data_IF_032729196845
#
_entry.id   IF_032729196845
#
_cell.length_a   1.000
_cell.length_b   1.000
_cell.length_c   1.000
_cell.angle_alpha   90.00
_cell.angle_beta   90.00
_cell.angle_gamma   90.00
#
_symmetry.space_group_name_H-M   'P 1'
#
loop_
_entity.id
_entity.type
_entity.pdbx_description
1 polymer ?
#
# COMPACT_ATOMS: atom_id res chain seq x y z
N UNK A 1 -0.50 0.65 -9.21
CA UNK A 1 0.48 1.72 -7.80
C UNK A 1 1.75 2.04 -8.48
N UNK A 2 2.25 2.58 -8.29
CA UNK A 2 3.56 3.68 -8.77
C UNK A 2 4.36 3.44 -7.17
N UNK A 3 5.37 3.64 -7.68
CA UNK A 3 6.33 4.16 -6.19
C UNK A 3 6.14 5.21 -5.58
N UNK A 4 5.68 5.79 -6.15
CA UNK A 4 4.91 6.58 -5.61
C UNK A 4 4.15 6.61 -4.36
N UNK A 5 2.86 5.78 -4.95
CA UNK A 5 1.84 5.39 -4.13
C UNK A 5 2.65 4.81 -2.86
N UNK A 6 3.72 3.94 -2.96
CA UNK A 6 4.58 3.58 -2.12
C UNK A 6 4.20 4.07 -0.55
N UNK A 7 4.72 5.27 -0.57
CA UNK A 7 5.21 6.51 -0.32
C UNK A 7 4.09 7.49 0.36
N UNK A 8 2.80 7.32 -0.62
CA UNK A 8 1.76 7.91 0.51
C UNK A 8 1.30 7.11 0.84
N UNK A 9 1.44 5.73 0.91
CA UNK A 9 0.66 4.66 1.95
C UNK A 9 1.12 4.25 3.21
N UNK A 10 2.62 4.39 2.96
CA UNK A 10 3.19 4.88 4.23
C UNK A 10 2.53 5.97 5.35
N UNK A 11 2.65 7.03 4.77
CA UNK A 11 1.99 8.47 5.63
C UNK A 11 1.13 8.01 6.14
N UNK A 12 -0.20 7.81 5.06
CA UNK A 12 -1.77 6.99 5.79
C UNK A 12 -1.45 6.38 6.61
N UNK A 13 -0.78 5.07 6.72
CA UNK A 13 -0.29 3.94 7.70
C UNK A 13 0.25 4.25 8.99
N UNK A 14 0.42 5.42 8.89
CA UNK A 14 1.11 5.97 10.25
C UNK A 14 0.04 6.70 11.00
N UNK A 15 -1.16 6.91 10.13
CA UNK A 15 -2.26 7.42 10.91
C UNK A 15 -2.91 7.04 12.01
N UNK A 16 -2.67 7.34 13.42
CA UNK A 16 -3.46 6.47 14.36
C UNK A 16 -4.89 6.37 14.45
N UNK A 17 -5.31 6.95 13.62
CA UNK A 17 -7.42 6.66 13.47
C UNK A 17 -7.68 5.83 12.35
N UNK A 18 -7.04 5.26 11.73
CA UNK A 18 -7.05 4.00 10.49
C UNK A 18 -8.24 3.67 11.32
N UNK A 19 -9.46 3.10 10.65
CA UNK A 19 -10.17 1.85 10.54
C UNK A 19 -9.36 0.94 9.54
N UNK A 20 -9.23 0.48 10.16
CA UNK A 20 -8.98 -1.10 9.18
C UNK A 20 -10.36 -1.74 8.71
N UNK A 21 -11.02 -1.89 9.63
CA UNK A 21 -12.42 -3.05 8.78
C UNK A 21 -13.00 -2.07 7.74
N UNK A 22 -13.07 -0.96 8.18
CA UNK A 22 -13.59 -0.11 7.21
C UNK A 22 -12.60 -0.14 5.87
N UNK A 23 -11.87 0.34 5.71
CA UNK A 23 -10.81 0.00 4.69
C UNK A 23 -10.59 -0.99 4.22
N UNK A 24 -10.32 -2.06 4.74
CA UNK A 24 -11.03 -3.74 3.76
C UNK A 24 -12.34 -3.82 3.18
N UNK A 25 -13.60 -3.68 3.58
CA UNK A 25 -14.82 -3.80 3.42
C UNK A 25 -14.71 -2.58 2.26
N UNK A 26 -13.76 -1.41 2.05
CA UNK A 26 -14.41 -0.63 0.87
C UNK A 26 -13.16 -0.92 -0.15
N UNK A 27 -11.75 -1.28 0.30
CA UNK A 27 -11.22 -2.24 -0.49
C UNK A 27 -11.77 -3.22 -1.47
N UNK A 28 -12.07 -4.15 -0.44
CA UNK A 28 -12.43 -5.57 -1.41
C UNK A 28 -14.06 -4.83 -2.24
N UNK A 29 -14.73 -3.79 -2.13
CA UNK A 29 -16.32 -3.46 -2.71
C UNK A 29 -15.40 -2.94 -4.26
N UNK A 30 -14.14 -2.00 -3.81
CA UNK A 30 -13.88 -1.12 -4.92
C UNK A 30 -13.00 -2.21 -6.14
N UNK A 31 -12.24 -3.67 -5.09
CA UNK A 31 -11.52 -4.16 -6.25
C UNK A 31 -12.50 -5.15 -7.23
N UNK A 32 -13.94 -5.47 -6.25
CA UNK A 32 -14.95 -5.99 -7.23
C UNK A 32 -15.72 -5.42 -8.47
N UNK A 33 -15.89 -4.05 -7.52
CA UNK A 33 -16.25 -3.45 -8.50
C UNK A 33 -15.66 -2.75 -10.01
N UNK A 34 -14.14 -2.61 -9.55
CA UNK A 34 -13.26 -2.63 -10.81
C UNK A 34 -13.06 -3.92 -12.07
N UNK A 35 -13.56 -4.75 -11.39
CA UNK A 35 -12.98 -5.93 -11.86
C UNK A 35 -11.27 -6.24 -12.76
N UNK A 36 -10.92 -5.95 -12.54
CA UNK A 36 -9.57 -5.84 -12.90
C UNK A 36 -7.99 -6.66 -12.09
N UNK A 37 -8.34 -7.19 -11.20
CA UNK A 37 -7.88 -7.60 -10.18
C UNK A 37 -8.34 -8.13 -8.63
N UNK A 38 -8.07 -9.34 -8.26
CA UNK A 38 -8.65 -9.95 -7.00
C UNK A 38 -8.24 -9.07 -5.66
N UNK A 39 -8.74 -8.75 -4.81
CA UNK A 39 -8.81 -8.48 -3.28
C UNK A 39 -8.10 -9.85 -2.80
N UNK A 40 -7.47 -9.56 -2.12
CA UNK A 40 -6.41 -8.95 -2.02
C UNK A 40 -4.87 -8.96 -2.84
N UNK A 41 -4.82 -7.92 -3.08
CA UNK A 41 -3.75 -7.90 -3.89
C UNK A 41 -2.23 -8.25 -3.27
N UNK A 42 -1.25 -9.10 -4.07
CA UNK A 42 0.09 -8.93 -4.31
C UNK A 42 0.56 -8.25 -4.52
N UNK A 43 1.58 -7.19 -3.97
CA UNK A 43 2.13 -5.92 -4.81
C UNK A 43 3.53 -6.21 -5.09
N UNK A 44 3.88 -6.00 -6.30
CA UNK A 44 5.30 -6.33 -6.75
C UNK A 44 5.78 -4.78 -7.27
N UNK A 45 7.31 -4.87 -7.16
CA UNK A 45 7.99 -3.49 -7.93
C UNK A 45 7.78 -3.72 -9.62
N UNK A 46 7.43 -2.60 -9.75
CA UNK A 46 7.44 -2.35 -11.21
C UNK A 46 8.76 -1.68 -12.10
N UNK A 47 8.62 -1.43 -12.84
CA UNK A 47 10.01 -0.95 -13.75
C UNK A 47 9.83 0.39 -13.86
N UNK A 48 11.22 1.00 -13.08
CA UNK A 48 11.47 2.57 -12.59
C UNK A 48 10.92 2.76 -11.36
N UNK A 49 10.14 2.04 -10.75
CA UNK A 49 9.79 2.30 -8.92
C UNK A 49 10.88 2.86 -8.30
N UNK A 50 12.08 1.66 -8.51
CA UNK A 50 12.83 2.53 -7.46
C UNK A 50 13.35 3.83 -7.97
N UNK A 51 13.78 4.29 -8.71
CA UNK A 51 13.40 5.92 -9.03
C UNK A 51 12.88 6.57 -8.85
N UNK A 52 11.53 6.56 -8.86
CA UNK A 52 10.36 7.00 -8.43
C UNK A 52 9.99 7.23 -6.87
N UNK A 53 10.24 6.34 -6.13
CA UNK A 53 10.32 5.65 -5.13
C UNK A 53 11.07 6.94 -3.89
N UNK A 54 12.62 6.91 -5.21
CA UNK A 54 13.47 7.18 -4.34
C UNK A 54 13.32 8.89 -4.20
N UNK A 55 13.07 9.27 -5.25
CA UNK A 55 12.48 10.66 -5.51
C UNK A 55 11.24 11.03 -4.76
N UNK A 56 10.34 10.05 -4.53
CA UNK A 56 9.07 10.73 -3.69
C UNK A 56 9.52 10.39 -2.34
N UNK A 57 10.16 9.82 -1.58
CA UNK A 57 10.61 9.64 -0.48
C UNK A 57 11.66 10.65 0.25
N UNK A 58 12.14 11.55 -0.76
CA UNK A 58 13.05 12.09 -0.13
C UNK A 58 12.69 13.45 0.84
N UNK A 59 13.35 13.45 2.03
CA UNK A 59 12.84 14.08 3.05
C UNK A 59 11.90 13.77 3.84
N UNK A 60 11.17 12.62 3.72
CA UNK A 60 10.28 11.87 4.60
C UNK A 60 10.79 11.12 5.55
N UNK A 61 9.67 10.80 6.15
CA UNK A 61 10.49 9.79 7.51
C UNK A 61 9.60 8.46 7.20
N UNK A 62 10.21 8.07 6.00
CA UNK A 62 9.36 6.54 5.14
C UNK A 62 10.41 5.53 5.08
N UNK A 63 10.46 4.17 4.64
CA UNK A 63 10.98 3.63 4.61
C UNK A 63 11.75 3.53 2.99
N UNK A 64 13.08 3.90 3.15
CA UNK A 64 14.10 4.28 1.82
C UNK A 64 14.26 3.87 1.05
N UNK A 65 14.16 2.25 1.24
CA UNK A 65 14.22 1.29 0.09
C UNK A 65 12.89 1.04 -0.66
N UNK A 66 12.57 0.75 -2.32
CA UNK A 66 11.63 0.16 -2.53
C UNK A 66 11.34 -0.96 -2.31
N UNK A 67 12.16 -2.15 -2.14
CA UNK A 67 11.79 -3.63 -1.93
C UNK A 67 11.17 -3.56 -0.78
N UNK A 68 12.14 -2.96 0.30
CA UNK A 68 11.41 -2.65 2.09
C UNK A 68 9.74 -2.13 1.80
N UNK A 69 9.71 -1.20 1.14
CA UNK A 69 8.36 -0.75 1.03
C UNK A 69 7.69 -1.41 0.54
N UNK A 70 7.96 -2.41 -0.73
CA UNK A 70 7.12 -3.69 -0.86
C UNK A 70 6.55 -4.60 -0.05
N UNK A 71 7.73 -4.73 0.72
CA UNK A 71 7.42 -5.81 2.10
C UNK A 71 6.75 -5.26 2.58
N UNK A 72 6.78 -3.76 2.97
CA UNK A 72 6.15 -3.44 4.11
C UNK A 72 4.21 -3.12 3.22
N UNK A 73 4.32 -2.67 2.33
CA UNK A 73 3.03 -2.64 1.83
C UNK A 73 2.18 -3.72 2.04
N UNK A 74 2.93 -5.19 1.31
CA UNK A 74 1.89 -6.23 1.72
C UNK A 74 1.89 -7.13 3.08
N UNK A 75 2.53 -6.09 3.79
CA UNK A 75 2.48 -6.60 5.36
C UNK A 75 0.97 -5.52 5.62
N UNK A 76 1.13 -4.56 5.18
CA UNK A 76 -0.36 -3.83 5.29
C UNK A 76 -1.45 -4.09 5.04
N UNK A 77 -1.32 -4.57 3.49
CA UNK A 77 -2.64 -5.14 2.95
C UNK A 77 -3.06 -6.47 3.81
N UNK A 78 -1.95 -7.65 4.63
CA UNK A 78 -2.70 -8.38 5.15
C UNK A 78 -3.08 -8.21 6.44
N UNK A 79 -2.82 -7.10 7.54
CA UNK A 79 -3.16 -6.16 8.51
C UNK A 79 -4.97 -5.58 8.10
N UNK A 80 -5.02 -5.32 7.14
CA UNK A 80 -6.05 -4.73 6.62
C UNK A 80 -6.93 -5.65 5.85
N UNK A 81 -6.32 -6.69 5.76
CA UNK A 81 -7.60 -8.28 5.15
C UNK A 81 -8.15 -9.12 6.76
N UNK A 82 -6.90 -8.39 7.61
CA UNK A 82 -7.04 -9.63 8.77
C UNK A 82 -8.60 -8.90 9.70
N UNK A 83 -8.64 -7.86 9.55
CA UNK A 83 -9.51 -6.71 9.98
C UNK A 83 -10.70 -6.61 9.92
N UNK A 84 -11.26 -7.84 8.48
CA UNK A 84 -12.87 -8.20 7.87
C UNK A 84 -13.50 -9.65 8.82
N UNK A 85 -12.22 -9.39 9.92
CA UNK A 85 -12.72 -11.04 10.72
C UNK A 85 -13.82 -10.55 12.05
#
# INVERSE_FOLDING_TARGET
>A
MSGRDLVDLQLLGESEDIDLAQVAATCARLFDYRRQQAWPPVITAGTQWATLYVEAAHGLDVIPDVEEAVIWANEFIRRITAAMD
#
